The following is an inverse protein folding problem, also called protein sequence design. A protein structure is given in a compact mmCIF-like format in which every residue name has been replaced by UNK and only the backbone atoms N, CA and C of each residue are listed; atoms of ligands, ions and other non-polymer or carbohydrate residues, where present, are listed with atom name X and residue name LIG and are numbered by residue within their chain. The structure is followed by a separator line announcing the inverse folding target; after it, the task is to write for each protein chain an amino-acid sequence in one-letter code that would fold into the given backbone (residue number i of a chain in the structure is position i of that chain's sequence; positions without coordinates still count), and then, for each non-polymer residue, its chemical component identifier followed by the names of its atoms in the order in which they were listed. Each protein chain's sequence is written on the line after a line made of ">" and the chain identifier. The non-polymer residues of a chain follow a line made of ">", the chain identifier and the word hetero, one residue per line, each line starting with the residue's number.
data_IF_449214407343
#
_entry.id   IF_449214407343
#
_cell.length_a   1.000
_cell.length_b   1.000
_cell.length_c   1.000
_cell.angle_alpha   90.00
_cell.angle_beta   90.00
_cell.angle_gamma   90.00
#
_symmetry.space_group_name_H-M   'P 1'
#
loop_
_entity.id
_entity.type
_entity.pdbx_description
1 polymer ?
#
# COMPACT_ATOMS: atom_id res chain seq x y z
N UNK A 1 27.61 22.63 -21.23
CA UNK A 1 25.91 22.05 -21.40
C UNK A 1 25.91 20.80 -20.86
N UNK A 2 26.44 19.87 -20.72
CA UNK A 2 26.47 18.67 -20.19
C UNK A 2 26.18 18.63 -18.61
N UNK A 3 26.60 19.25 -17.56
CA UNK A 3 26.64 19.51 -16.23
C UNK A 3 25.28 20.05 -16.06
N UNK A 4 24.72 20.68 -16.97
CA UNK A 4 23.52 21.70 -16.59
C UNK A 4 22.29 20.45 -16.61
N UNK A 5 22.45 19.70 -17.39
CA UNK A 5 21.07 18.80 -18.10
C UNK A 5 21.72 17.37 -16.78
N UNK A 6 22.69 17.07 -16.34
CA UNK A 6 22.43 16.33 -15.05
C UNK A 6 22.46 17.01 -13.99
N UNK A 7 22.14 18.21 -13.42
CA UNK A 7 22.03 18.23 -12.51
C UNK A 7 20.33 19.12 -12.47
N UNK A 8 19.59 18.82 -13.73
CA UNK A 8 18.14 19.03 -13.90
C UNK A 8 17.73 17.90 -13.44
N UNK A 9 18.43 16.82 -14.52
CA UNK A 9 17.50 15.23 -13.84
C UNK A 9 18.09 15.03 -12.33
N UNK A 10 18.89 15.20 -11.65
CA UNK A 10 19.22 15.15 -10.56
C UNK A 10 18.28 15.99 -9.73
N UNK A 11 17.80 16.86 -9.89
CA UNK A 11 16.84 17.63 -9.63
C UNK A 11 15.01 17.11 -9.30
N UNK A 12 15.12 16.45 -10.42
CA UNK A 12 13.45 15.68 -11.03
C UNK A 12 13.90 14.84 -10.08
N UNK A 13 14.67 13.84 -10.16
CA UNK A 13 14.59 12.54 -9.93
C UNK A 13 14.42 13.13 -8.01
N UNK A 14 15.02 14.16 -7.39
CA UNK A 14 14.91 14.28 -6.16
C UNK A 14 13.57 14.53 -5.94
N UNK A 15 12.70 15.70 -6.41
CA UNK A 15 11.59 16.17 -6.43
C UNK A 15 10.25 14.89 -6.43
N UNK A 16 11.34 14.30 -7.63
CA UNK A 16 9.90 12.82 -7.34
C UNK A 16 9.69 12.24 -6.53
N UNK A 17 11.36 11.73 -5.75
CA UNK A 17 11.46 10.86 -5.13
C UNK A 17 10.64 11.53 -3.58
N UNK A 18 10.58 12.95 -3.34
CA UNK A 18 10.49 13.44 -2.09
C UNK A 18 9.19 13.70 -1.64
N UNK A 19 8.09 13.81 -3.26
CA UNK A 19 6.56 13.34 -3.61
C UNK A 19 6.18 12.30 -3.10
N UNK A 20 6.77 11.16 -3.96
CA UNK A 20 6.35 10.06 -3.76
C UNK A 20 6.84 9.30 -2.33
N UNK A 21 7.93 10.00 -2.11
CA UNK A 21 8.42 9.03 -0.32
C UNK A 21 7.36 9.70 0.72
N UNK A 22 6.82 11.16 0.52
CA UNK A 22 5.88 11.90 1.37
C UNK A 22 4.34 10.90 1.51
N UNK A 23 3.93 10.35 0.19
CA UNK A 23 2.75 9.39 0.20
C UNK A 23 2.93 8.31 0.79
N UNK A 24 4.32 7.09 0.22
CA UNK A 24 4.51 6.29 1.11
C UNK A 24 4.24 6.53 2.14
N UNK A 25 5.00 7.15 2.73
CA UNK A 25 5.22 7.25 4.70
C UNK A 25 3.84 7.36 5.25
N UNK A 26 2.91 8.15 4.32
CA UNK A 26 1.82 8.43 4.85
C UNK A 26 0.84 7.16 4.81
N UNK A 27 1.20 6.63 3.64
CA UNK A 27 0.34 4.94 3.38
C UNK A 27 1.30 3.80 4.24
N UNK A 28 2.37 4.03 4.88
CA UNK A 28 2.73 3.64 5.78
C UNK A 28 2.54 3.49 7.09
N UNK A 29 2.11 5.11 8.01
CA UNK A 29 1.76 5.12 9.09
C UNK A 29 -0.14 4.57 8.95
N UNK A 30 -0.74 4.47 8.06
CA UNK A 30 -2.07 4.28 8.28
C UNK A 30 -1.87 2.26 8.17
N UNK A 31 -1.00 1.87 7.59
CA UNK A 31 -1.10 0.20 7.52
C UNK A 31 -0.36 0.09 8.51
N UNK A 32 0.70 0.49 9.41
CA UNK A 32 1.27 0.32 10.53
C UNK A 32 0.60 0.27 12.04
N UNK A 33 -0.53 0.76 11.72
CA UNK A 33 -2.03 0.62 13.06
C UNK A 33 -1.73 -0.44 13.66
N UNK A 34 -2.19 -0.53 14.58
CA UNK A 34 -2.62 -1.84 15.66
C UNK A 34 -4.21 -2.45 15.19
N UNK A 35 -4.37 -1.54 14.57
CA UNK A 35 -6.06 -1.78 14.07
C UNK A 35 -6.18 -3.41 13.18
N UNK A 36 -7.12 -4.56 13.24
CA UNK A 36 -7.22 -5.39 12.64
C UNK A 36 -7.98 -5.05 11.16
N UNK A 37 -8.41 -4.49 11.26
CA UNK A 37 -8.92 -3.78 9.56
C UNK A 37 -9.12 -2.28 9.44
N UNK A 38 -7.97 -2.11 8.51
CA UNK A 38 -7.65 -1.19 7.86
C UNK A 38 -8.42 -0.80 6.41
N UNK A 39 -8.54 0.58 6.49
CA UNK A 39 -9.71 1.26 5.48
C UNK A 39 -8.36 2.64 4.74
N UNK A 40 -8.20 2.01 3.54
CA UNK A 40 -7.22 3.31 2.90
C UNK A 40 -7.99 3.46 2.02
N UNK A 41 -7.84 5.22 1.29
CA UNK A 41 -8.23 5.76 0.10
C UNK A 41 -7.42 6.53 -0.81
N UNK A 42 -6.98 5.52 -2.07
CA UNK A 42 -6.07 5.41 -2.48
C UNK A 42 -5.87 6.91 -3.93
N UNK A 43 -6.95 7.42 -4.16
CA UNK A 43 -7.35 8.50 -4.40
C UNK A 43 -6.44 9.94 -3.57
N UNK A 44 -6.54 10.07 -2.37
CA UNK A 44 -6.43 10.67 -0.99
C UNK A 44 -4.89 10.49 -1.06
N UNK A 45 -4.03 9.89 -1.01
CA UNK A 45 -2.40 9.40 -1.02
C UNK A 45 -2.16 9.51 -2.62
N UNK A 46 -2.95 10.04 -3.57
CA UNK A 46 -2.51 9.69 -4.92
C UNK A 46 -1.59 8.91 -5.49
N UNK A 47 -1.66 7.03 -4.66
CA UNK A 47 -1.09 6.46 -5.58
C UNK A 47 -1.90 5.47 -6.08
N UNK A 48 -1.28 4.39 -7.12
CA UNK A 48 -1.89 3.44 -7.74
C UNK A 48 -2.05 2.46 -7.08
N UNK A 49 -3.36 1.79 -6.91
CA UNK A 49 -4.34 0.31 -6.07
C UNK A 49 -3.01 -0.68 -5.75
N UNK A 50 -1.93 -1.06 -7.38
CA UNK A 50 -1.13 -1.57 -6.69
C UNK A 50 -0.21 -1.62 -6.07
N UNK A 51 -0.03 -0.56 -5.88
CA UNK A 51 1.48 0.05 -4.81
C UNK A 51 0.61 -0.58 -3.50
N UNK A 52 -0.51 0.24 -3.07
CA UNK A 52 -1.58 0.19 -2.02
C UNK A 52 -1.72 -1.42 -1.40
N UNK A 53 -2.25 -2.24 -2.30
CA UNK A 53 -2.15 -3.70 -2.70
C UNK A 53 -0.51 -4.32 -1.87
N UNK A 54 0.00 -4.08 -2.65
CA UNK A 54 1.45 -4.55 -2.18
C UNK A 54 2.07 -4.02 -0.86
N UNK A 55 1.78 -3.09 -0.29
CA UNK A 55 2.25 -2.33 1.00
C UNK A 55 1.64 -2.59 2.12
N UNK A 56 0.13 -3.44 1.62
CA UNK A 56 -0.57 -4.31 2.44
C UNK A 56 -0.39 -5.57 2.55
N UNK A 57 -0.18 -6.40 1.46
CA UNK A 57 0.16 -8.02 1.98
C UNK A 57 1.83 -7.86 2.44
N UNK A 58 2.48 -6.86 2.39
CA UNK A 58 3.70 -6.95 2.64
C UNK A 58 3.81 -6.87 4.79
N UNK A 59 2.50 -6.49 4.95
CA UNK A 59 2.15 -6.53 6.35
C UNK A 59 1.47 -7.35 6.82
N UNK A 60 0.96 -8.54 6.07
CA UNK A 60 0.04 -9.73 6.19
C UNK A 60 -1.37 -8.80 6.26
N UNK A 61 -1.74 -7.94 5.91
CA UNK A 61 -2.95 -7.32 4.92
C UNK A 61 -3.60 -8.15 3.87
N UNK A 62 -4.61 -8.79 3.84
CA UNK A 62 -5.34 -9.16 2.55
C UNK A 62 -6.61 -8.15 2.57
N UNK A 63 -7.12 -7.58 0.82
CA UNK A 63 -8.07 -7.10 0.50
C UNK A 63 -9.51 -8.16 1.36
N UNK A 64 -10.16 -6.69 2.10
CA UNK A 64 -11.61 -7.84 2.10
C UNK A 64 -12.73 -8.05 0.97
N UNK A 65 -13.41 -8.99 0.86
CA UNK A 65 -13.58 -9.49 -0.31
C UNK A 65 -12.84 -10.28 -1.40
N UNK A 66 -10.80 -10.16 -0.91
CA UNK A 66 -10.23 -10.74 -1.41
C UNK A 66 -10.01 -10.36 -3.18
N UNK A 67 -9.16 -10.75 -4.13
CA UNK A 67 -8.87 -10.25 -5.25
C UNK A 67 -9.95 -9.65 -6.30
N UNK A 68 -11.07 -10.36 -5.90
CA UNK A 68 -12.29 -9.95 -7.15
C UNK A 68 -12.75 -8.53 -5.96
N UNK A 69 -12.72 -7.91 -5.33
CA UNK A 69 -13.01 -6.85 -4.51
C UNK A 69 -11.91 -5.65 -4.97
N UNK A 70 -10.77 -6.23 -6.05
CA UNK A 70 -9.70 -5.11 -6.63
C UNK A 70 -10.29 -5.00 -8.06
N UNK A 71 -11.09 -5.98 -8.87
CA UNK A 71 -10.81 -5.99 -9.93
C UNK A 71 -11.81 -4.59 -10.66
N UNK A 72 -12.41 -3.88 -10.05
CA UNK A 72 -13.26 -2.90 -10.15
C UNK A 72 -12.81 -1.87 -11.62
N UNK A 73 -13.24 -1.50 -12.45
CA UNK A 73 -12.39 -0.97 -13.73
C UNK A 73 -13.07 0.46 -13.41
N UNK A 74 -11.77 1.40 -14.09
CA UNK A 74 -11.93 2.91 -13.81
C UNK A 74 -11.73 3.56 -12.58
N UNK A 75 -11.51 4.79 -12.38
CA UNK A 75 -10.98 5.29 -11.41
C UNK A 75 -11.88 5.59 -10.25
N UNK A 76 -10.74 4.74 -9.04
CA UNK A 76 -11.11 4.12 -7.74
C UNK A 76 -11.71 5.77 -7.15
N UNK A 77 -13.01 5.46 -6.74
CA UNK A 77 -13.83 5.99 -5.76
C UNK A 77 -14.47 5.51 -4.52
N UNK A 78 -14.15 4.12 -4.62
CA UNK A 78 -14.32 3.47 -3.13
C UNK A 78 -13.26 3.05 -2.20
N UNK A 79 -13.14 3.11 -1.27
CA UNK A 79 -12.51 2.96 0.10
C UNK A 79 -11.57 1.37 0.00
N UNK A 80 -10.19 1.15 -0.40
CA UNK A 80 -10.04 -0.15 0.14
C UNK A 80 -10.03 -0.57 1.20
N UNK A 81 -10.68 -1.57 2.00
CA UNK A 81 -10.28 -2.21 3.13
C UNK A 81 -9.72 -3.29 3.18
N UNK A 82 -8.93 -3.55 3.87
CA UNK A 82 -7.90 -4.64 4.18
C UNK A 82 -8.03 -5.04 5.90
N UNK A 83 -7.89 -6.68 5.46
CA UNK A 83 -8.00 -7.40 7.31
C UNK A 83 -7.02 -8.01 7.35
N UNK A 84 -6.32 -8.14 9.01
CA UNK A 84 -5.08 -8.51 9.53
C UNK A 84 -5.72 -10.24 8.86
N UNK A 85 -4.52 -10.86 8.26
CA UNK A 85 -4.73 -12.67 8.61
C UNK A 85 -4.48 -12.69 9.87
N UNK A 86 -5.28 -13.14 10.49
CA UNK A 86 -5.74 -13.55 11.91
C UNK A 86 -4.65 -15.21 11.00
N UNK A 87 -3.69 -15.32 11.49
CA UNK A 87 -3.25 -16.39 11.86
C UNK A 87 -3.36 -17.59 12.52
N UNK A 88 -4.68 -18.35 12.65
CA UNK A 88 -4.78 -19.43 13.03
C UNK A 88 -3.65 -20.68 12.89
N UNK A 89 -3.02 -20.38 13.70
CA UNK A 89 -2.25 -21.59 13.74
C UNK A 89 -3.24 -22.37 14.81
N UNK A 90 -3.68 -23.54 13.77
CA UNK A 90 -3.80 -24.47 14.20
C UNK A 90 -2.96 -25.34 14.43
N UNK A 91 -2.68 -25.47 15.89
CA UNK A 91 -1.94 -26.17 16.13
C UNK A 91 -2.48 -27.48 15.94
N UNK A 92 -1.32 -28.36 15.26
CA UNK A 92 -2.24 -29.88 15.37
C UNK A 92 -2.30 -30.51 16.44
N UNK A 93 -3.44 -30.42 17.54
CA UNK A 93 -3.56 -31.17 18.35
C UNK A 93 -3.16 -32.42 18.34
N UNK A 94 -2.14 -33.18 18.79
CA UNK A 94 -1.26 -34.58 18.41
C UNK A 94 -2.24 -35.38 19.46
N UNK A 95 -2.02 -35.83 17.64
CA UNK A 95 -3.08 -37.31 18.23
C UNK A 95 -2.16 -37.97 19.43
N UNK A 96 -3.37 -38.19 20.43
CA UNK A 96 -3.00 -39.47 21.24
C UNK A 96 -3.12 -40.73 20.53
#
# INVERSE_FOLDING_TARGET
>A
MRRAVAARVRGVRTAYRDRYGRRVRELASVLDGDDDEVTVSPWRLRLPRTVVVAAARSRGLEPVGGVAALAQRGPWLEPMRFARVQSHVSRPDGVR
#
